data_IF_681827920267
#
_entry.id   IF_681827920267
#
_cell.length_a   1.000
_cell.length_b   1.000
_cell.length_c   1.000
_cell.angle_alpha   90.00
_cell.angle_beta   90.00
_cell.angle_gamma   90.00
#
_symmetry.space_group_name_H-M   'P 1'
#
loop_
_entity.id
_entity.type
_entity.pdbx_description
1 polymer ?
#
# COMPACT_ATOMS: atom_id res chain seq x y z
N UNK A 1 25.32 0.92 -26.02
CA UNK A 1 25.00 2.38 -26.99
C UNK A 1 23.85 2.84 -26.27
N UNK A 2 24.13 3.91 -25.45
CA UNK A 2 23.89 4.44 -24.58
C UNK A 2 22.56 5.54 -25.26
N UNK A 3 20.76 5.05 -25.34
CA UNK A 3 20.40 6.54 -26.02
C UNK A 3 20.51 7.56 -24.70
N UNK A 4 20.95 8.68 -25.68
CA UNK A 4 21.26 9.60 -25.05
C UNK A 4 20.33 10.98 -24.87
N UNK A 5 18.88 10.41 -25.59
CA UNK A 5 17.90 11.07 -24.65
C UNK A 5 16.92 10.65 -25.16
N UNK A 6 15.36 10.74 -23.95
CA UNK A 6 14.50 10.48 -24.02
C UNK A 6 13.83 11.13 -25.95
N UNK A 7 12.80 10.59 -26.14
CA UNK A 7 12.04 10.95 -27.59
C UNK A 7 11.04 11.92 -27.00
N UNK A 8 10.65 12.98 -27.66
CA UNK A 8 9.54 13.38 -27.05
C UNK A 8 7.76 12.62 -26.91
N UNK A 9 7.59 11.40 -27.84
CA UNK A 9 7.06 10.30 -27.43
C UNK A 9 7.26 9.59 -25.90
N UNK A 10 8.29 9.43 -25.64
CA UNK A 10 8.47 8.90 -24.26
C UNK A 10 8.58 9.84 -23.61
N UNK A 11 8.75 10.74 -23.62
CA UNK A 11 8.71 11.99 -22.50
C UNK A 11 7.16 12.29 -22.23
N UNK A 12 5.78 12.62 -23.63
CA UNK A 12 4.62 12.55 -23.43
C UNK A 12 3.64 11.45 -22.42
N UNK A 13 4.13 10.14 -22.74
CA UNK A 13 4.05 8.95 -22.22
C UNK A 13 4.04 8.83 -20.88
N UNK A 14 5.33 9.89 -20.24
CA UNK A 14 5.70 9.52 -19.22
C UNK A 14 5.06 10.47 -17.90
N UNK A 15 4.78 11.42 -18.85
CA UNK A 15 4.01 13.00 -18.07
C UNK A 15 2.80 12.32 -17.94
N UNK A 16 1.98 11.56 -18.81
CA UNK A 16 0.72 11.25 -19.17
C UNK A 16 0.65 9.85 -17.80
N UNK A 17 1.52 9.08 -17.91
CA UNK A 17 1.13 8.46 -16.64
C UNK A 17 1.91 8.75 -15.44
N UNK A 18 2.63 10.02 -14.78
CA UNK A 18 2.40 10.65 -13.54
C UNK A 18 1.02 11.75 -13.43
N UNK A 19 0.47 12.10 -14.99
CA UNK A 19 -0.77 12.72 -14.12
C UNK A 19 -1.78 11.39 -13.92
N UNK A 20 -1.68 10.09 -14.70
CA UNK A 20 -2.36 9.24 -14.36
C UNK A 20 -2.50 8.97 -12.58
N UNK A 21 -0.89 8.62 -12.58
CA UNK A 21 -0.47 7.94 -10.89
C UNK A 21 -1.31 8.81 -9.98
N UNK A 22 -1.12 10.58 -10.50
CA UNK A 22 -1.62 11.58 -9.25
C UNK A 22 -3.16 11.27 -9.05
N UNK A 23 -4.05 11.59 -10.40
CA UNK A 23 -5.34 11.17 -10.13
C UNK A 23 -6.15 9.57 -9.06
N UNK A 24 -5.10 8.74 -9.36
CA UNK A 24 -5.35 7.79 -8.80
C UNK A 24 -5.08 7.18 -7.34
N UNK A 25 -3.93 8.07 -6.86
CA UNK A 25 -2.85 8.42 -5.55
C UNK A 25 -3.73 8.18 -4.55
N UNK A 26 -5.36 8.34 -4.57
CA UNK A 26 -6.23 8.67 -3.70
C UNK A 26 -7.26 7.37 -3.69
N UNK A 27 -7.17 6.58 -4.80
CA UNK A 27 -7.78 5.28 -4.29
C UNK A 27 -7.44 4.06 -4.73
N UNK A 28 -6.05 3.78 -5.05
CA UNK A 28 -5.29 2.77 -5.38
C UNK A 28 -4.53 2.18 -4.38
N UNK A 29 -4.00 2.73 -3.53
CA UNK A 29 -3.71 1.95 -2.36
C UNK A 29 -4.43 1.50 -1.42
N UNK A 30 -5.88 1.86 -1.17
CA UNK A 30 -6.84 1.66 -0.49
C UNK A 30 -7.51 0.02 -1.47
N UNK A 31 -7.73 0.08 -2.66
CA UNK A 31 -8.09 -1.22 -3.09
C UNK A 31 -6.58 -2.35 -3.19
N UNK A 32 -5.74 -2.01 -3.17
CA UNK A 32 -4.30 -2.84 -3.22
C UNK A 32 -4.11 -3.20 -1.71
N UNK A 33 -4.24 -2.60 -0.85
CA UNK A 33 -3.68 -3.28 0.35
C UNK A 33 -5.45 -3.66 1.06
N UNK A 34 -6.51 -3.71 0.42
CA UNK A 34 -7.45 -4.08 0.87
C UNK A 34 -7.25 -5.86 0.29
N UNK A 35 -6.99 -5.85 -0.95
CA UNK A 35 -6.31 -6.90 -1.55
C UNK A 35 -5.22 -8.21 -0.78
N UNK A 36 -4.15 -7.32 -0.20
CA UNK A 36 -3.01 -7.31 0.11
C UNK A 36 -3.02 -8.19 1.52
N UNK A 37 -3.95 -7.07 2.68
CA UNK A 37 -4.42 -7.49 3.78
C UNK A 37 -5.22 -8.76 4.13
N UNK A 38 -6.32 -8.57 2.92
CA UNK A 38 -7.01 -9.85 3.36
C UNK A 38 -6.85 -10.98 2.48
N UNK A 39 -5.73 -11.00 1.39
CA UNK A 39 -4.71 -12.58 0.92
C UNK A 39 -4.10 -13.04 2.34
N UNK A 40 -3.28 -12.40 3.13
CA UNK A 40 -2.36 -11.93 4.00
C UNK A 40 -3.19 -13.12 4.99
N UNK A 41 -4.46 -12.78 5.57
CA UNK A 41 -5.24 -13.07 6.53
C UNK A 41 -6.05 -14.42 6.03
N UNK A 42 -5.70 -14.19 5.26
CA UNK A 42 -6.74 -16.30 4.25
C UNK A 42 -5.49 -16.92 4.27
N UNK A 43 -3.86 -16.57 4.18
CA UNK A 43 -3.09 -17.51 4.15
C UNK A 43 -2.81 -18.08 5.86
N UNK A 44 -2.67 -17.18 6.47
CA UNK A 44 -1.63 -17.32 7.52
C UNK A 44 -2.68 -17.55 8.60
N UNK A 45 -3.65 -16.94 8.50
CA UNK A 45 -5.23 -17.62 9.76
C UNK A 45 -5.97 -17.92 9.38
N UNK A 46 -6.25 -18.55 8.02
CA UNK A 46 -6.98 -19.65 7.33
C UNK A 46 -8.18 -18.52 7.26
N UNK A 47 -8.64 -17.45 7.65
CA UNK A 47 -10.06 -16.20 7.11
C UNK A 47 -10.55 -16.31 5.50
N UNK A 48 -12.04 -16.79 5.72
CA UNK A 48 -12.57 -16.85 4.25
C UNK A 48 -13.90 -15.84 4.77
N UNK A 49 -14.77 -15.52 3.93
CA UNK A 49 -15.91 -15.00 3.49
C UNK A 49 -16.57 -14.11 4.69
N UNK A 50 -16.85 -14.21 5.34
CA UNK A 50 -17.34 -13.04 6.41
C UNK A 50 -16.64 -12.84 7.07
N UNK A 51 -15.23 -13.68 7.44
CA UNK A 51 -14.56 -12.96 8.11
C UNK A 51 -13.62 -12.05 7.44
N UNK A 52 -13.20 -11.93 6.62
CA UNK A 52 -12.79 -11.19 5.63
C UNK A 52 -13.47 -10.10 5.35
N UNK A 53 -14.65 -10.18 4.79
CA UNK A 53 -15.52 -8.70 4.93
C UNK A 53 -15.82 -8.39 5.99
N UNK A 54 -16.04 -8.81 7.39
CA UNK A 54 -15.83 -7.92 8.74
C UNK A 54 -14.84 -7.14 8.61
N UNK A 55 -13.43 -7.82 8.52
CA UNK A 55 -12.32 -6.68 8.61
C UNK A 55 -11.79 -6.00 7.68
N UNK A 56 -12.72 -5.81 6.80
CA UNK A 56 -12.64 -5.18 5.85
C UNK A 56 -13.59 -3.79 5.37
N UNK A 57 -14.97 -4.60 6.75
CA UNK A 57 -15.77 -3.49 6.88
C UNK A 57 -15.20 -2.44 8.03
N UNK A 58 -14.68 -3.34 8.90
CA UNK A 58 -13.90 -2.64 10.11
C UNK A 58 -13.21 -1.61 9.73
N UNK A 59 -12.41 -1.66 8.75
CA UNK A 59 -10.86 -0.98 8.10
C UNK A 59 -11.47 0.01 7.89
N UNK A 60 -12.71 0.39 6.88
CA UNK A 60 -13.73 1.19 6.54
C UNK A 60 -14.26 2.05 7.73
N UNK A 61 -14.87 1.44 8.49
CA UNK A 61 -15.44 1.96 9.61
C UNK A 61 -14.09 2.99 10.35
N UNK A 62 -13.08 2.66 10.49
CA UNK A 62 -12.33 3.35 10.90
C UNK A 62 -11.55 4.51 9.98
N UNK A 63 -11.57 4.62 8.73
CA UNK A 63 -11.46 5.54 8.02
C UNK A 63 -12.20 6.67 7.84
N UNK A 64 -13.50 6.34 8.48
CA UNK A 64 -14.64 7.32 8.48
C UNK A 64 -14.54 7.69 9.59
N UNK A 65 -14.22 6.84 10.26
CA UNK A 65 -14.09 8.19 12.18
C UNK A 65 -12.89 8.44 12.04
N UNK A 66 -11.33 8.27 11.45
CA UNK A 66 -10.32 9.22 11.06
C UNK A 66 -10.88 10.25 10.09
N UNK A 67 -11.58 9.86 9.60
CA UNK A 67 -11.68 11.50 8.77
C UNK A 67 -12.47 12.40 9.06
N UNK A 68 -13.58 12.05 10.26
CA UNK A 68 -14.70 12.47 11.20
C UNK A 68 -13.79 13.15 12.23
N UNK A 69 -12.25 13.22 12.36
CA UNK A 69 -11.91 13.74 13.44
C UNK A 69 -11.74 12.61 14.90
N UNK A 70 -12.83 11.76 14.67
CA UNK A 70 -12.97 10.70 16.10
C UNK A 70 -11.77 9.88 16.91
N UNK A 71 -10.73 9.17 15.72
CA UNK A 71 -9.72 8.53 15.42
C UNK A 71 -8.42 9.46 15.51
N UNK A 72 -7.36 9.67 16.58
CA UNK A 72 -6.44 9.61 16.30
C UNK A 72 -4.72 8.71 15.83
N UNK A 73 -4.62 9.32 14.85
CA UNK A 73 -3.75 8.13 14.21
C UNK A 73 -2.00 7.90 14.92
N UNK A 74 -1.99 9.14 16.03
CA UNK A 74 -1.20 8.27 16.86
C UNK A 74 -1.32 8.06 18.09
N UNK A 75 -2.22 7.74 18.30
CA UNK A 75 -3.39 6.66 19.42
C UNK A 75 -3.46 5.26 18.77
N UNK A 76 -4.04 5.44 17.64
CA UNK A 76 -3.89 3.80 17.33
C UNK A 76 -2.13 3.18 16.92
N UNK A 77 -1.40 3.85 16.48
CA UNK A 77 -0.04 3.52 16.18
C UNK A 77 0.76 3.20 17.81
N UNK A 78 0.04 4.30 18.73
CA UNK A 78 0.78 3.65 20.18
C UNK A 78 -0.04 2.56 20.52
N UNK A 79 -1.24 2.75 20.46
CA UNK A 79 -1.75 1.31 20.62
C UNK A 79 -1.50 -0.25 20.10
N UNK A 80 -0.80 -0.64 18.80
CA UNK A 80 -0.08 -1.32 18.21
C UNK A 80 1.10 -1.32 18.95
N UNK A 81 1.87 -0.50 18.84
CA UNK A 81 3.33 -0.40 19.48
C UNK A 81 3.40 -1.04 21.21
N UNK A 82 2.09 -0.86 21.65
CA UNK A 82 2.08 -1.59 22.45
C UNK A 82 1.90 -2.46 23.19
N UNK A 83 0.89 -3.11 22.72
CA UNK A 83 0.52 -4.32 21.88
C UNK A 83 1.22 -5.29 21.69
N UNK A 84 2.13 -4.98 20.50
CA UNK A 84 3.22 -5.55 19.90
C UNK A 84 4.13 -5.96 20.15
N UNK A 85 4.64 -4.44 20.22
CA UNK A 85 6.05 -4.15 20.38
C UNK A 85 6.57 -3.49 19.24
N UNK A 86 6.43 -3.46 17.90
CA UNK A 86 6.38 -2.38 17.39
C UNK A 86 5.10 -1.75 16.58
N UNK A 87 5.12 -0.65 15.88
CA UNK A 87 4.03 -0.18 14.95
C UNK A 87 4.64 -0.18 13.42
N UNK A 88 3.56 1.15 12.30
CA UNK A 88 3.82 0.97 11.46
C UNK A 88 3.86 2.60 11.05
N UNK A 89 5.01 3.41 10.37
CA UNK A 89 5.22 4.13 10.51
C UNK A 89 5.49 4.82 9.18
N UNK A 90 4.89 6.31 9.06
CA UNK A 90 4.64 6.68 7.74
C UNK A 90 6.09 7.45 7.79
N UNK A 91 6.73 7.27 6.31
CA UNK A 91 8.33 8.08 6.10
C UNK A 91 7.79 9.07 4.87
N UNK A 92 7.85 10.39 4.38
CA UNK A 92 7.41 11.15 3.56
C UNK A 92 9.06 10.90 2.88
N UNK A 93 8.69 10.66 1.68
CA UNK A 93 9.52 10.81 0.52
C UNK A 93 9.79 12.53 0.29
N UNK A 94 11.55 12.66 0.20
CA UNK A 94 11.71 13.96 0.11
C UNK A 94 12.41 14.11 -1.40
N UNK A 95 13.03 15.14 -1.67
CA UNK A 95 14.26 15.25 -2.49
C UNK A 95 15.35 14.69 -2.37
N UNK A 96 16.07 14.23 -0.91
CA UNK A 96 17.13 14.00 -0.47
C UNK A 96 17.09 12.15 -0.76
N UNK A 97 15.78 11.71 -0.98
CA UNK A 97 15.51 10.41 -1.37
C UNK A 97 15.63 10.10 -3.35
N UNK A 98 16.17 11.20 -4.02
CA UNK A 98 16.24 11.16 -5.48
C UNK A 98 17.33 10.84 -5.70
N UNK A 99 18.06 9.72 -6.35
CA UNK A 99 19.21 9.09 -6.30
C UNK A 99 19.48 9.38 -7.87
N UNK A 100 18.48 9.98 -8.83
CA UNK A 100 19.25 10.52 -9.94
C UNK A 100 19.91 12.04 -9.96
N UNK A 101 20.84 12.99 -10.64
CA UNK A 101 21.32 13.43 -10.99
C UNK A 101 20.82 14.81 -10.86
N UNK A 102 20.80 15.11 -9.78
CA UNK A 102 19.88 16.78 -9.78
C UNK A 102 20.69 17.74 -11.16
N UNK A 103 19.04 18.18 -11.60
CA UNK A 103 19.19 19.08 -13.05
C UNK A 103 18.43 18.18 -14.45
N UNK A 104 18.81 16.98 -13.71
CA UNK A 104 18.87 15.56 -15.30
C UNK A 104 17.17 15.67 -15.28
N UNK A 105 16.47 15.20 -15.82
CA UNK A 105 15.03 15.26 -16.80
C UNK A 105 14.92 14.01 -15.68
N UNK A 106 15.56 12.74 -15.57
CA UNK A 106 14.96 11.73 -14.56
C UNK A 106 14.99 12.70 -13.20
N UNK A 107 15.52 13.38 -12.77
CA UNK A 107 15.40 14.10 -11.42
C UNK A 107 14.05 14.91 -11.25
N UNK A 108 13.76 15.30 -12.94
CA UNK A 108 12.72 16.43 -12.76
C UNK A 108 11.23 15.16 -12.40
N UNK A 109 11.37 13.84 -13.19
CA UNK A 109 10.40 12.85 -13.01
C UNK A 109 9.95 12.93 -11.56
N UNK A 110 11.42 12.43 -11.36
CA UNK A 110 11.38 11.65 -9.74
C UNK A 110 10.50 12.70 -8.51
N UNK A 111 11.15 13.76 -8.81
CA UNK A 111 11.00 14.88 -8.25
C UNK A 111 9.19 14.79 -7.85
N UNK A 112 8.53 14.65 -9.31
CA UNK A 112 6.71 15.06 -9.71
C UNK A 112 6.29 13.81 -8.55
N UNK A 113 6.63 12.55 -8.65
CA UNK A 113 6.17 11.79 -8.60
C UNK A 113 6.17 11.71 -6.69
N UNK A 114 7.33 12.34 -6.12
CA UNK A 114 7.16 12.91 -4.40
C UNK A 114 5.67 12.84 -3.89
N UNK A 115 4.79 13.55 -4.36
CA UNK A 115 3.77 13.93 -4.23
C UNK A 115 2.75 12.94 -4.01
N UNK A 116 2.41 12.26 -5.16
CA UNK A 116 1.68 11.28 -5.77
C UNK A 116 1.74 9.78 -4.69
N UNK A 117 3.27 9.80 -4.40
CA UNK A 117 3.91 9.19 -3.65
C UNK A 117 3.63 9.12 -2.33
N UNK A 118 3.96 10.16 -1.89
CA UNK A 118 3.78 10.60 -0.53
C UNK A 118 1.99 10.05 0.06
N UNK A 119 1.02 10.70 -1.33
CA UNK A 119 -0.29 10.16 -0.47
C UNK A 119 -0.24 8.70 -0.48
N UNK A 120 0.28 7.78 -1.76
CA UNK A 120 -0.12 6.24 -1.91
C UNK A 120 0.53 5.61 -0.33
N UNK A 121 1.34 6.24 0.11
CA UNK A 121 2.65 6.17 1.27
C UNK A 121 1.62 6.10 2.47
N UNK A 122 0.75 7.42 2.71
CA UNK A 122 0.02 7.73 3.89
C UNK A 122 -1.15 6.91 3.91
N UNK A 123 -1.87 6.78 2.68
CA UNK A 123 -3.01 5.88 2.79
C UNK A 123 -2.91 4.35 3.35
N UNK A 124 -1.87 4.32 2.35
CA UNK A 124 -1.09 2.54 2.86
C UNK A 124 -0.90 2.22 4.35
N UNK A 125 -0.19 3.40 4.65
CA UNK A 125 0.38 3.04 6.05
C UNK A 125 -0.74 2.79 6.74
N UNK A 126 -1.73 3.89 6.56
CA UNK A 126 -3.20 4.18 7.63
C UNK A 126 -4.44 3.22 7.30
N UNK A 127 -3.89 2.60 6.10
CA UNK A 127 -5.10 1.41 6.20
C UNK A 127 -4.14 0.25 6.58
N UNK A 128 -3.20 0.02 6.90
CA UNK A 128 -2.43 -1.24 7.69
C UNK A 128 -2.36 -0.60 10.08
N UNK A 129 -2.43 0.46 9.74
CA UNK A 129 -2.43 0.67 10.99
C UNK A 129 -3.76 0.42 11.34
N UNK A 130 -4.97 0.46 10.43
CA UNK A 130 -6.33 -0.02 10.87
C UNK A 130 -6.44 -1.87 10.88
N UNK A 131 -6.23 -2.09 10.05
CA UNK A 131 -6.24 -3.64 9.43
C UNK A 131 -5.13 -4.56 11.15
N UNK A 132 -4.26 -4.24 11.62
CA UNK A 132 -3.76 -4.49 12.34
C UNK A 132 -4.84 -4.35 14.06
N UNK A 133 -5.03 -2.96 13.70
CA UNK A 133 -6.03 -2.48 15.35
C UNK A 133 -7.04 -3.09 15.19
N UNK A 134 -7.73 -3.56 13.57
CA UNK A 134 -8.85 -4.56 13.80
C UNK A 134 -8.99 -5.92 14.30
N UNK A 135 -7.46 -6.45 13.80
CA UNK A 135 -6.63 -7.97 14.14
C UNK A 135 -7.05 -7.93 15.78
N UNK A 136 -6.74 -6.76 16.74
CA UNK A 136 -6.38 -6.74 17.80
C UNK A 136 -8.04 -6.63 18.47
N UNK A 137 -8.66 -5.86 17.89
CA UNK A 137 -10.21 -5.45 18.86
C UNK A 137 -11.55 -6.20 18.30
N UNK A 138 -11.06 -7.27 17.07
CA UNK A 138 -11.96 -7.91 16.93
C UNK A 138 -11.88 -9.58 17.42
N UNK A 139 -10.29 -9.98 17.14
CA UNK A 139 -9.99 -11.23 17.02
C UNK A 139 -9.16 -11.25 18.07
N UNK A 140 -8.55 -10.33 19.16
CA UNK A 140 -7.98 -10.43 20.16
C UNK A 140 -6.57 -10.66 19.65
N UNK A 141 -5.89 -11.05 18.56
CA UNK A 141 -4.58 -11.02 18.25
C UNK A 141 -3.40 -10.26 19.04
N UNK A 142 -2.82 -11.46 19.81
CA UNK A 142 -1.35 -10.41 20.77
C UNK A 142 -0.46 -11.00 19.84
N UNK A 143 0.66 -10.23 20.60
CA UNK A 143 1.90 -10.01 19.52
C UNK A 143 2.59 -10.95 18.52
N UNK A 144 2.31 -12.39 18.91
CA UNK A 144 2.88 -13.07 18.26
C UNK A 144 2.36 -13.40 17.13
N UNK A 145 1.06 -13.27 17.29
CA UNK A 145 -0.15 -13.26 15.70
C UNK A 145 0.39 -12.44 14.65
N UNK A 146 0.34 -11.14 15.44
CA UNK A 146 0.25 -9.65 14.54
C UNK A 146 2.00 -9.50 14.35
N UNK A 147 2.98 -9.91 14.38
CA UNK A 147 4.06 -9.96 13.97
C UNK A 147 4.18 -10.94 13.22
N UNK A 148 3.55 -11.99 12.63
CA UNK A 148 3.70 -13.11 12.11
C UNK A 148 2.76 -12.99 11.02
N UNK A 149 1.85 -11.98 11.06
CA UNK A 149 0.83 -11.40 9.74
C UNK A 149 1.99 -10.47 9.48
N UNK A 150 2.14 -9.71 10.14
CA UNK A 150 3.31 -8.55 9.72
C UNK A 150 4.68 -8.69 8.55
N UNK A 151 5.10 -9.88 9.29
CA UNK A 151 6.43 -10.46 8.23
C UNK A 151 5.66 -11.17 7.17
N UNK A 152 4.71 -11.70 6.90
CA UNK A 152 4.31 -11.96 5.66
C UNK A 152 3.49 -11.37 4.67
N UNK A 153 2.60 -10.24 5.38
CA UNK A 153 2.71 -8.73 4.32
C UNK A 153 3.48 -8.48 3.92
N UNK A 154 4.84 -7.88 4.96
CA UNK A 154 6.26 -7.29 4.16
C UNK A 154 6.25 -8.32 3.14
N UNK A 155 6.64 -9.71 3.33
CA UNK A 155 7.31 -10.78 2.14
C UNK A 155 5.88 -10.21 1.12
N UNK A 156 4.97 -10.02 1.25
CA UNK A 156 4.13 -10.08 0.25
C UNK A 156 3.85 -8.60 -0.90
N UNK A 157 4.19 -7.78 0.20
CA UNK A 157 4.73 -6.08 -0.13
C UNK A 157 5.55 -5.94 -1.19
N UNK A 158 6.97 -6.68 -0.62
CA UNK A 158 8.08 -6.63 -1.69
C UNK A 158 8.06 -7.68 -2.50
N UNK A 159 7.29 -8.30 -3.01
CA UNK A 159 6.55 -9.32 -4.12
C UNK A 159 5.73 -8.22 -4.91
N UNK A 160 4.94 -7.47 -4.58
CA UNK A 160 4.16 -6.38 -5.30
C UNK A 160 4.91 -5.36 -5.85
N UNK A 161 6.12 -5.14 -5.47
CA UNK A 161 7.20 -3.92 -5.37
C UNK A 161 8.19 -4.33 -6.50
N UNK A 162 8.03 -5.92 -6.55
CA UNK A 162 9.20 -6.47 -8.13
C UNK A 162 8.07 -6.59 -9.64
N UNK A 163 6.80 -7.45 -8.41
CA UNK A 163 6.07 -7.33 -9.87
C UNK A 163 4.53 -7.14 -9.55
N UNK A 164 3.92 -6.15 -10.02
CA UNK A 164 2.55 -5.93 -9.70
C UNK A 164 1.67 -6.18 -10.00
N UNK A 165 2.10 -7.41 -11.03
CA UNK A 165 0.78 -8.33 -11.67
C UNK A 165 0.47 -9.50 -10.50
N UNK A 166 1.45 -9.41 -9.58
CA UNK A 166 0.62 -10.58 -8.62
C UNK A 166 -0.05 -10.82 -7.14
N UNK A 167 -0.72 -9.14 -7.53
CA UNK A 167 -1.67 -8.60 -6.80
C UNK A 167 -3.54 -9.30 -7.97
N UNK A 168 -3.52 -9.42 -8.65
CA UNK A 168 -4.13 -9.87 -9.34
C UNK A 168 -4.36 -11.61 -9.07
N UNK A 169 -3.20 -12.42 -9.15
CA UNK A 169 -3.19 -13.49 -8.60
C UNK A 169 -4.00 -13.52 -7.32
N UNK A 170 -3.62 -12.95 -6.78
CA UNK A 170 -4.25 -12.82 -4.92
C UNK A 170 -5.35 -12.44 -4.83
N UNK A 171 -5.87 -11.33 -6.08
CA UNK A 171 -7.28 -10.51 -6.21
C UNK A 171 -8.17 -12.60 -7.07
N UNK A 172 -7.93 -12.69 -7.72
CA UNK A 172 -8.50 -14.47 -7.87
C UNK A 172 -8.36 -15.31 -7.42
N UNK A 173 -7.18 -15.32 -6.12
CA UNK A 173 -7.19 -16.63 -5.34
C UNK A 173 -8.47 -16.35 -3.92
N UNK A 174 -8.50 -14.97 -3.56
CA UNK A 174 -9.20 -14.46 -2.76
C UNK A 174 -10.75 -14.58 -3.48
N UNK A 175 -11.00 -14.87 -4.33
CA UNK A 175 -12.41 -15.21 -5.34
C UNK A 175 -12.55 -16.40 -5.38
N UNK A 176 -11.22 -17.02 -5.84
CA UNK A 176 -11.80 -18.66 -6.08
C UNK A 176 -11.78 -19.39 -4.79
N UNK A 177 -10.68 -19.29 -3.78
CA UNK A 177 -10.66 -19.87 -2.66
C UNK A 177 -11.66 -19.39 -1.53
N UNK A 178 -11.47 -18.38 -1.01
CA UNK A 178 -12.35 -17.36 -0.25
C UNK A 178 -13.61 -17.43 -0.22
N UNK A 179 -13.96 -16.86 -1.59
CA UNK A 179 -15.68 -16.97 -1.68
C UNK A 179 -15.80 -15.05 -1.91
N UNK A 180 -14.64 -14.57 -1.87
CA UNK A 180 -14.38 -12.99 -2.03
C UNK A 180 -14.56 -11.86 -2.96
N UNK A 181 -15.55 -11.17 -3.10
CA UNK A 181 -15.02 -10.10 -4.21
C UNK A 181 -14.68 -8.94 -3.52
N UNK A 182 -13.60 -8.68 -4.26
CA UNK A 182 -13.34 -7.12 -3.96
C UNK A 182 -13.26 -5.77 -5.31
N UNK A 183 -12.69 -4.67 -5.00
CA UNK A 183 -12.77 -4.16 -5.71
C UNK A 183 -11.65 -4.45 -7.10
N UNK A 184 -11.30 -4.32 -8.23
CA UNK A 184 -10.25 -5.14 -8.84
C UNK A 184 -9.45 -3.92 -8.75
N UNK A 185 -8.17 -4.19 -8.41
CA UNK A 185 -6.71 -3.89 -8.07
C UNK A 185 -6.52 -2.65 -8.97
N UNK A 186 -6.92 -1.69 -8.67
CA UNK A 186 -6.49 -0.21 -9.46
C UNK A 186 -4.82 -0.29 -9.18
N UNK A 187 -3.96 -0.56 -10.51
CA UNK A 187 -2.51 0.06 -11.02
C UNK A 187 -2.55 1.74 -10.62
N UNK A 188 -1.38 2.32 -9.87
CA UNK A 188 -1.41 3.35 -10.59
C UNK A 188 0.23 3.51 -10.77
N UNK A 189 0.93 2.56 -10.69
CA UNK A 189 2.44 2.34 -11.01
C UNK A 189 2.81 2.18 -12.58
N UNK A 190 2.99 2.79 -12.97
CA UNK A 190 4.04 2.15 -14.08
C UNK A 190 5.19 2.46 -13.90
N UNK A 191 5.80 2.71 -12.79
CA UNK A 191 6.94 3.02 -12.83
C UNK A 191 8.05 1.69 -13.71
N UNK A 192 8.92 1.83 -14.42
CA UNK A 192 9.58 1.15 -15.06
C UNK A 192 11.08 0.65 -13.84
N UNK A 193 10.90 -0.86 -13.81
CA UNK A 193 11.37 -1.64 -13.21
C UNK A 193 13.20 -1.12 -12.74
N UNK A 194 12.89 -0.55 -11.45
CA UNK A 194 14.36 -0.01 -11.45
C UNK A 194 14.22 1.69 -10.42
N UNK A 195 12.80 2.36 -11.04
CA UNK A 195 12.57 3.39 -10.22
C UNK A 195 12.36 3.12 -8.89
N UNK A 196 12.87 3.15 -8.15
CA UNK A 196 12.28 2.35 -6.99
C UNK A 196 13.07 3.39 -5.84
N UNK A 197 12.13 4.57 -5.80
CA UNK A 197 12.56 5.13 -4.00
C UNK A 197 12.51 4.42 -3.35
N UNK A 198 13.25 3.93 -2.31
CA UNK A 198 13.75 3.26 -1.17
C UNK A 198 13.71 3.87 0.14
N UNK A 199 12.53 4.10 0.28
CA UNK A 199 11.97 4.84 1.54
C UNK A 199 12.52 3.57 3.00
#
# INVERSE_FOLDING_TARGET
MGKRHLTPAEIKEQCKRIARESRMADRTPWTAMGIICSYVIMRREGFKGQRISRLANKVNEMEADWSAGKIDMKEISKRLMDKAGWSIEYKAYTEDDITARKGSYQYWLDRQQIGPQNIINEQATRYMLFFFTSLMDEYGFGKDRLTRVEEYMNELLLSYQQDKTTVREWYHALLTEAGVVMEPPVDPLTQTAGSIMTG
#
